data_IF_805215501481
#
_entry.id   IF_805215501481
#
_cell.length_a   1.000
_cell.length_b   1.000
_cell.length_c   1.000
_cell.angle_alpha   90.00
_cell.angle_beta   90.00
_cell.angle_gamma   90.00
#
_symmetry.space_group_name_H-M   'P 1'
#
loop_
_entity.id
_entity.type
_entity.pdbx_description
1 polymer ?
#
# COMPACT_ATOMS: atom_id res chain seq x y z
N UNK A 1 28.43 51.76 -24.59
CA UNK A 1 27.03 52.00 -23.69
C UNK A 1 27.17 51.48 -22.56
N UNK A 2 26.84 51.94 -21.49
CA UNK A 2 25.87 51.45 -20.68
C UNK A 2 26.62 49.99 -19.79
N UNK A 3 26.43 50.13 -18.29
CA UNK A 3 26.28 49.49 -17.05
C UNK A 3 27.10 49.39 -15.89
N UNK A 4 27.36 49.51 -14.48
CA UNK A 4 27.90 50.19 -13.96
C UNK A 4 28.44 49.90 -12.65
N UNK A 5 28.82 50.66 -12.46
CA UNK A 5 29.73 50.94 -10.48
C UNK A 5 29.26 50.16 -9.36
N UNK A 6 30.76 49.65 -8.78
CA UNK A 6 30.49 48.99 -7.26
C UNK A 6 31.16 49.64 -6.49
N UNK A 7 30.34 49.81 -4.97
CA UNK A 7 31.12 49.43 -4.00
C UNK A 7 32.26 50.52 -3.57
N UNK A 8 32.26 51.29 -2.41
CA UNK A 8 33.15 51.50 -1.13
C UNK A 8 33.05 52.17 -0.34
N UNK A 9 32.71 51.55 0.91
CA UNK A 9 33.58 51.47 1.80
C UNK A 9 33.64 52.65 2.95
N UNK A 10 33.50 52.32 4.09
CA UNK A 10 34.32 52.65 5.44
C UNK A 10 33.44 53.27 6.76
N UNK A 11 34.02 52.69 8.32
CA UNK A 11 34.07 53.88 9.09
C UNK A 11 33.43 53.20 10.46
N UNK A 12 34.30 52.21 11.21
CA UNK A 12 34.87 52.60 12.54
C UNK A 12 34.32 53.35 13.63
N UNK A 13 33.48 52.69 14.70
CA UNK A 13 33.81 53.25 16.08
C UNK A 13 33.45 52.50 16.84
N UNK A 14 34.95 51.83 17.83
CA UNK A 14 35.04 51.38 18.94
C UNK A 14 35.68 52.14 19.97
N UNK A 15 35.47 52.57 21.44
CA UNK A 15 36.15 53.28 22.39
C UNK A 15 35.81 52.86 23.43
N UNK A 16 36.92 52.55 24.56
CA UNK A 16 37.10 51.47 25.89
C UNK A 16 36.55 51.98 27.03
N UNK A 17 36.51 51.10 28.11
CA UNK A 17 37.16 51.59 29.12
C UNK A 17 35.57 51.34 30.52
N UNK A 18 35.57 50.81 31.53
CA UNK A 18 36.65 49.55 32.70
C UNK A 18 35.60 49.46 33.66
N UNK A 19 36.21 47.84 34.33
CA UNK A 19 36.12 47.39 35.62
C UNK A 19 35.10 48.22 36.61
N UNK A 20 34.71 46.67 37.88
CA UNK A 20 34.36 45.53 38.29
C UNK A 20 33.86 46.89 39.64
N UNK A 21 33.36 46.36 40.43
CA UNK A 21 33.42 45.79 41.42
C UNK A 21 31.81 45.35 42.28
N UNK A 22 31.91 44.21 43.33
CA UNK A 22 31.10 44.54 44.67
C UNK A 22 30.04 43.91 45.06
N UNK A 23 29.92 42.50 45.82
CA UNK A 23 28.62 41.75 46.00
C UNK A 23 27.88 41.96 46.81
N UNK A 24 26.53 41.68 47.36
CA UNK A 24 25.94 41.00 48.44
C UNK A 24 24.42 41.31 47.97
N UNK A 25 23.18 40.79 48.44
CA UNK A 25 23.02 39.42 49.02
C UNK A 25 21.67 38.98 48.65
N UNK A 26 21.53 37.59 49.10
CA UNK A 26 20.63 36.82 49.57
C UNK A 26 19.59 36.74 49.07
N UNK A 27 18.60 35.39 48.64
CA UNK A 27 17.03 35.00 48.39
C UNK A 27 15.94 35.37 49.30
N UNK A 28 14.92 36.09 49.01
CA UNK A 28 13.57 35.27 48.82
C UNK A 28 12.26 35.27 48.51
N UNK A 29 11.63 34.19 48.00
CA UNK A 29 10.31 34.60 47.71
C UNK A 29 9.41 35.52 47.24
N UNK A 30 8.57 35.41 46.40
CA UNK A 30 7.00 35.39 45.86
C UNK A 30 6.66 36.04 45.04
N UNK A 31 5.66 35.91 44.10
CA UNK A 31 4.37 36.22 43.48
C UNK A 31 4.55 37.32 42.16
N UNK A 32 4.78 36.72 41.12
CA UNK A 32 2.88 37.34 40.10
C UNK A 32 3.87 38.11 39.40
N UNK A 33 3.25 38.58 37.77
CA UNK A 33 2.78 38.70 36.74
C UNK A 33 3.42 40.47 36.31
N UNK A 34 4.21 39.88 35.21
CA UNK A 34 3.66 40.77 33.90
C UNK A 34 3.80 40.05 32.82
N UNK A 35 3.21 40.12 31.40
CA UNK A 35 3.41 39.46 30.39
C UNK A 35 4.44 39.94 29.31
N UNK A 36 4.87 39.26 28.47
CA UNK A 36 5.10 38.92 26.83
C UNK A 36 4.80 37.89 26.27
N UNK A 37 3.88 38.61 25.27
CA UNK A 37 3.65 37.96 24.35
C UNK A 37 4.57 36.86 23.32
N UNK A 38 4.00 35.37 23.17
CA UNK A 38 4.36 34.82 22.39
C UNK A 38 2.84 34.23 21.47
N UNK A 39 2.23 34.69 19.84
CA UNK A 39 1.48 34.22 19.57
C UNK A 39 1.45 32.56 19.42
N UNK A 40 0.21 31.96 19.80
CA UNK A 40 0.29 30.56 19.82
C UNK A 40 -0.35 30.10 18.81
N UNK A 41 0.65 29.53 17.78
CA UNK A 41 -0.33 28.64 16.56
C UNK A 41 -0.48 27.25 17.49
N UNK A 42 -1.93 27.12 17.88
CA UNK A 42 -2.64 25.76 17.73
C UNK A 42 -2.99 24.77 16.53
N UNK A 43 -2.95 23.96 16.71
CA UNK A 43 -3.57 22.61 15.88
C UNK A 43 -3.74 22.95 14.36
N UNK A 44 -2.71 22.38 13.58
CA UNK A 44 -3.26 21.64 12.38
C UNK A 44 -1.72 20.92 12.01
N UNK A 45 -1.67 20.03 12.58
CA UNK A 45 -0.57 18.75 12.16
C UNK A 45 -0.40 16.88 12.47
N UNK A 46 -2.05 17.06 12.52
CA UNK A 46 -1.97 15.48 13.37
C UNK A 46 -3.46 14.79 13.08
N UNK A 47 -4.27 15.21 12.27
CA UNK A 47 -5.20 14.52 11.70
C UNK A 47 -5.26 13.46 10.45
N UNK A 48 -4.56 13.19 9.69
CA UNK A 48 -4.68 12.60 8.94
C UNK A 48 -3.82 11.25 8.91
N UNK A 49 -3.65 10.64 9.86
CA UNK A 49 -3.41 9.27 10.45
C UNK A 49 -4.40 8.45 10.03
N UNK A 50 -5.36 7.75 9.46
CA UNK A 50 -6.42 6.99 9.05
C UNK A 50 -6.64 5.81 10.38
N UNK A 51 -5.06 5.39 11.03
CA UNK A 51 -5.06 3.71 11.98
C UNK A 51 -5.63 4.70 13.50
N UNK A 52 -5.69 6.26 13.19
CA UNK A 52 -6.42 6.51 14.80
C UNK A 52 -7.86 6.65 15.13
N UNK A 53 -8.38 6.45 13.95
CA UNK A 53 -10.01 6.69 13.79
C UNK A 53 -10.69 4.72 13.75
N UNK A 54 -9.54 4.05 12.95
CA UNK A 54 -10.45 2.45 13.30
C UNK A 54 -10.23 2.13 15.21
N UNK A 55 -9.14 2.74 15.62
CA UNK A 55 -9.38 2.35 17.58
C UNK A 55 -10.71 2.99 17.93
N UNK A 56 -11.66 3.73 17.18
CA UNK A 56 -12.87 4.41 17.91
C UNK A 56 -14.00 3.91 17.60
N UNK A 57 -13.99 2.86 16.17
CA UNK A 57 -15.74 2.42 15.42
C UNK A 57 -16.43 3.15 15.28
N UNK A 58 -15.07 4.55 14.71
CA UNK A 58 -16.43 5.76 14.06
C UNK A 58 -15.87 5.49 12.40
N UNK A 59 -15.59 5.01 11.75
CA UNK A 59 -15.75 4.58 10.03
C UNK A 59 -16.67 3.14 10.07
N UNK A 60 -17.65 3.44 9.75
CA UNK A 60 -18.71 2.60 9.02
C UNK A 60 -17.61 1.95 8.20
N UNK A 61 -18.26 0.49 7.54
CA UNK A 61 -17.67 -0.44 6.67
C UNK A 61 -18.64 0.71 5.85
N UNK A 62 -17.48 0.89 4.75
CA UNK A 62 -18.11 1.42 3.65
C UNK A 62 -18.56 0.65 2.39
N UNK A 63 -19.42 0.97 1.80
CA UNK A 63 -19.52 -0.16 1.28
C UNK A 63 -18.94 -0.95 0.72
N UNK A 64 -17.97 -0.71 -0.45
CA UNK A 64 -16.58 -1.81 -1.58
C UNK A 64 -15.57 -1.60 -0.72
N UNK A 65 -14.89 -0.15 -1.26
CA UNK A 65 -13.52 0.07 -0.23
C UNK A 65 -13.85 -0.24 1.47
N UNK A 66 -12.67 -0.36 1.41
CA UNK A 66 -12.27 0.32 3.49
C UNK A 66 -13.35 -0.77 4.50
N UNK A 67 -13.83 -2.04 3.70
CA UNK A 67 -14.41 -3.06 4.30
C UNK A 67 -14.37 -4.68 4.18
N UNK A 68 -14.71 -5.31 5.07
CA UNK A 68 -14.45 -7.17 5.18
C UNK A 68 -14.24 -7.49 3.83
N UNK A 69 -13.71 -8.41 2.64
CA UNK A 69 -13.93 -8.84 1.83
C UNK A 69 -15.14 -10.06 1.87
N UNK A 70 -15.09 -10.85 2.82
CA UNK A 70 -16.30 -11.81 2.81
C UNK A 70 -17.26 -10.95 3.09
N UNK A 71 -17.71 -9.93 3.44
CA UNK A 71 -19.05 -9.40 4.23
C UNK A 71 -19.28 -8.24 2.20
N UNK A 72 -18.44 -7.83 1.80
CA UNK A 72 -18.68 -7.61 0.41
C UNK A 72 -18.90 -8.95 -0.67
N UNK A 73 -18.09 -9.82 -0.88
CA UNK A 73 -18.72 -10.91 -1.31
C UNK A 73 -20.04 -11.44 -1.37
N UNK A 74 -20.30 -11.32 0.32
CA UNK A 74 -21.91 -11.88 0.44
C UNK A 74 -22.84 -11.06 0.16
N UNK A 75 -22.54 -9.69 0.29
CA UNK A 75 -23.64 -8.46 -0.28
C UNK A 75 -24.00 -8.86 -1.49
N UNK A 76 -22.62 -8.99 -2.39
CA UNK A 76 -22.94 -8.97 -3.84
C UNK A 76 -23.18 -10.31 -4.54
N UNK A 77 -23.45 -11.60 -3.62
CA UNK A 77 -23.46 -12.63 -3.68
C UNK A 77 -22.48 -13.40 -4.64
N UNK A 78 -21.30 -12.80 -4.72
CA UNK A 78 -20.37 -13.49 -5.42
C UNK A 78 -18.81 -13.95 -4.85
N UNK A 79 -18.44 -14.66 -5.70
CA UNK A 79 -16.71 -14.90 -4.72
C UNK A 79 -15.53 -14.18 -4.98
N UNK A 80 -15.47 -13.17 -6.04
CA UNK A 80 -15.18 -12.21 -6.07
C UNK A 80 -15.58 -11.18 -6.46
N UNK A 81 -15.01 -9.92 -5.93
CA UNK A 81 -15.95 -8.62 -5.77
C UNK A 81 -15.72 -8.18 -7.01
N UNK A 82 -16.83 -7.36 -7.28
CA UNK A 82 -17.37 -6.89 -8.47
C UNK A 82 -16.18 -5.97 -8.53
N UNK A 83 -15.35 -5.18 -7.99
CA UNK A 83 -14.40 -4.19 -8.26
C UNK A 83 -13.16 -4.97 -9.00
N UNK A 84 -13.02 -5.37 -8.16
CA UNK A 84 -11.68 -6.51 -8.83
C UNK A 84 -11.93 -7.31 -10.14
N UNK A 85 -12.58 -7.67 -10.25
CA UNK A 85 -13.03 -8.49 -11.72
C UNK A 85 -13.40 -7.10 -12.30
N UNK A 86 -14.10 -6.15 -12.26
CA UNK A 86 -14.36 -5.07 -13.61
C UNK A 86 -13.17 -4.46 -13.91
N UNK A 87 -11.92 -4.20 -12.80
CA UNK A 87 -11.33 -3.22 -12.68
C UNK A 87 -9.62 -3.84 -13.41
N UNK A 88 -9.85 -5.44 -13.23
CA UNK A 88 -8.83 -6.40 -14.25
C UNK A 88 -9.53 -6.25 -15.89
N UNK A 89 -10.86 -6.45 -15.64
CA UNK A 89 -11.08 -6.73 -17.02
C UNK A 89 -11.01 -5.13 -17.76
N UNK A 90 -11.05 -4.35 -17.41
CA UNK A 90 -10.83 -2.38 -17.79
C UNK A 90 -9.51 -2.57 -18.37
N UNK A 91 -8.52 -2.58 -17.48
CA UNK A 91 -6.84 -2.90 -17.44
C UNK A 91 -6.58 -4.01 -18.39
N UNK A 92 -7.22 -4.73 -18.20
CA UNK A 92 -6.79 -6.21 -19.80
C UNK A 92 -6.87 -5.67 -21.43
N UNK A 93 -8.57 -4.79 -21.29
CA UNK A 93 -8.82 -4.43 -22.14
C UNK A 93 -8.26 -3.44 -23.08
N UNK A 94 -7.94 -2.32 -21.97
CA UNK A 94 -7.01 -1.11 -22.41
C UNK A 94 -5.34 -1.22 -22.32
N UNK A 95 -4.83 -1.59 -21.74
CA UNK A 95 -3.29 -1.75 -22.19
C UNK A 95 -2.49 -2.04 -20.95
N UNK A 96 -1.95 -3.82 -21.49
CA UNK A 96 -0.97 -4.45 -20.74
C UNK A 96 0.24 -3.96 -21.32
N UNK A 97 1.08 -3.41 -22.40
CA UNK A 97 2.10 -2.71 -22.62
C UNK A 97 2.77 -1.51 -22.32
N UNK A 98 2.18 -1.06 -21.20
CA UNK A 98 2.05 0.56 -20.24
C UNK A 98 3.51 0.51 -19.56
N UNK A 99 4.52 1.37 -20.03
CA UNK A 99 5.71 0.83 -19.22
C UNK A 99 5.77 1.12 -17.52
N UNK A 100 6.39 0.26 -16.95
CA UNK A 100 5.59 -0.10 -16.03
C UNK A 100 4.54 -0.24 -15.08
N UNK A 101 3.77 -1.23 -15.44
CA UNK A 101 2.13 -1.58 -15.28
C UNK A 101 2.08 -1.83 -13.90
N UNK A 102 1.35 -0.97 -12.85
CA UNK A 102 1.17 -1.58 -11.38
C UNK A 102 2.39 -1.14 -10.55
N UNK A 103 3.73 -0.94 -10.84
CA UNK A 103 5.01 -0.08 -10.52
C UNK A 103 4.57 1.02 -10.68
N UNK A 104 4.41 1.92 -11.47
CA UNK A 104 3.88 3.60 -11.63
C UNK A 104 2.93 3.76 -11.13
N UNK A 105 2.68 5.34 -10.73
CA UNK A 105 1.80 5.66 -9.96
C UNK A 105 0.65 6.64 -10.73
N UNK A 106 -0.13 6.53 -11.25
CA UNK A 106 -1.00 7.27 -11.81
C UNK A 106 -1.93 8.54 -10.52
N UNK A 107 -2.32 9.61 -11.08
CA UNK A 107 -2.67 10.32 -10.49
C UNK A 107 -3.47 10.11 -9.52
N UNK A 108 -2.90 9.88 -8.08
CA UNK A 108 -3.89 10.14 -7.00
C UNK A 108 -5.10 10.44 -6.91
N UNK A 109 -5.42 11.91 -7.03
CA UNK A 109 -6.65 12.63 -7.22
C UNK A 109 -7.79 11.61 -7.90
N UNK A 110 -7.60 11.27 -9.04
CA UNK A 110 -8.40 10.06 -9.93
C UNK A 110 -8.16 8.89 -9.32
N UNK A 111 -7.61 8.38 -8.56
CA UNK A 111 -7.55 7.04 -7.43
C UNK A 111 -8.31 7.19 -6.71
N UNK A 112 -8.62 8.28 -6.44
CA UNK A 112 -9.52 8.89 -5.26
C UNK A 112 -10.73 8.96 -6.07
N UNK A 113 -10.92 9.38 -6.73
CA UNK A 113 -12.35 9.66 -7.45
C UNK A 113 -12.91 8.67 -7.89
N UNK A 114 -12.55 7.25 -8.23
CA UNK A 114 -12.83 5.96 -8.56
C UNK A 114 -13.22 5.52 -7.38
N UNK A 115 -12.25 5.45 -6.05
CA UNK A 115 -12.44 4.86 -4.98
C UNK A 115 -14.26 5.47 -4.24
N UNK A 116 -14.53 7.09 -4.48
CA UNK A 116 -16.04 7.69 -4.14
C UNK A 116 -16.82 7.42 -4.87
N UNK A 117 -16.98 7.27 -6.78
CA UNK A 117 -17.73 6.54 -7.16
C UNK A 117 -18.19 4.96 -6.90
N UNK A 118 -17.30 3.96 -6.94
CA UNK A 118 -17.71 2.98 -6.25
C UNK A 118 -18.17 2.58 -5.65
N UNK A 119 -17.72 3.39 -4.27
CA UNK A 119 -18.46 3.03 -2.95
C UNK A 119 -19.99 3.30 -3.21
N UNK A 120 -20.08 4.38 -3.95
CA UNK A 120 -21.54 5.13 -4.71
C UNK A 120 -22.02 3.92 -5.46
N UNK A 121 -21.67 2.82 -5.97
CA UNK A 121 -21.84 1.85 -6.95
C UNK A 121 -22.52 2.01 -8.22
N UNK A 122 -21.37 2.84 -8.35
CA UNK A 122 -20.79 3.64 -9.52
C UNK A 122 -19.23 3.13 -10.47
N UNK A 123 -19.86 2.56 -11.16
CA UNK A 123 -18.39 1.69 -12.11
C UNK A 123 -18.03 2.07 -13.09
N UNK A 124 -19.00 3.51 -13.60
CA UNK A 124 -18.30 3.66 -14.85
C UNK A 124 -17.30 4.85 -15.31
N UNK A 125 -17.00 5.04 -14.24
CA UNK A 125 -15.90 5.76 -13.90
C UNK A 125 -14.36 4.70 -14.30
N UNK A 126 -14.84 3.72 -14.38
CA UNK A 126 -13.67 2.70 -14.46
C UNK A 126 -13.78 2.63 -16.02
N UNK A 127 -14.16 3.06 -16.64
CA UNK A 127 -14.29 1.98 -18.39
C UNK A 127 -14.32 3.80 -18.94
N UNK A 128 -14.50 4.86 -18.21
CA UNK A 128 -14.19 6.25 -18.71
C UNK A 128 -12.78 6.87 -18.48
N UNK A 129 -12.13 6.19 -17.07
CA UNK A 129 -10.26 6.59 -16.90
C UNK A 129 -9.46 6.40 -18.37
N UNK A 130 -8.90 6.93 -18.49
CA UNK A 130 -7.76 6.91 -19.61
C UNK A 130 -6.98 6.67 -19.12
N UNK A 131 -6.17 6.93 -18.07
CA UNK A 131 -4.43 6.46 -17.55
C UNK A 131 -4.51 5.13 -17.13
N UNK A 132 -4.46 4.20 -16.92
CA UNK A 132 -4.02 2.66 -16.70
C UNK A 132 -3.48 2.43 -15.20
N UNK A 133 -2.49 3.60 -15.60
CA UNK A 133 -1.80 3.80 -13.99
C UNK A 133 -2.37 4.05 -12.85
N UNK A 134 -3.80 4.71 -13.31
CA UNK A 134 -4.80 5.20 -12.35
C UNK A 134 -5.60 4.10 -11.90
N UNK A 135 -6.18 3.21 -13.24
CA UNK A 135 -6.75 2.07 -12.67
C UNK A 135 -5.63 0.99 -11.79
N UNK A 136 -4.58 0.78 -12.10
CA UNK A 136 -4.13 0.02 -11.41
C UNK A 136 -3.57 0.36 -9.71
N UNK A 137 -3.67 1.95 -9.64
CA UNK A 137 -3.67 2.46 -8.58
C UNK A 137 -4.75 2.43 -7.41
N UNK A 138 -5.85 2.37 -8.09
CA UNK A 138 -7.48 1.95 -7.52
C UNK A 138 -7.42 0.80 -7.36
N UNK A 139 -7.04 -0.27 -8.09
CA UNK A 139 -6.87 -1.32 -7.88
C UNK A 139 -5.97 -2.52 -6.73
N UNK A 140 -4.73 -1.61 -6.46
CA UNK A 140 -3.98 -1.76 -5.22
C UNK A 140 -4.19 -0.88 -4.11
N UNK A 141 -4.99 -0.07 -4.28
CA UNK A 141 -5.62 0.73 -3.46
C UNK A 141 -7.08 -0.21 -2.55
N UNK A 142 -7.53 -0.58 -3.08
CA UNK A 142 -8.63 -1.40 -2.53
C UNK A 142 -8.50 -2.99 -1.63
N UNK A 143 -7.14 -3.47 -2.64
CA UNK A 143 -6.49 -4.49 -1.23
C UNK A 143 -5.97 -3.90 -0.41
N UNK A 144 -5.51 -2.46 -0.57
CA UNK A 144 -4.50 -2.29 1.08
C UNK A 144 -5.80 -1.00 1.67
N UNK A 145 -7.33 -0.80 1.29
CA UNK A 145 -7.79 -0.68 2.54
C UNK A 145 -8.54 -0.99 3.00
N UNK A 146 -8.81 -2.61 2.55
CA UNK A 146 -9.62 -4.07 3.30
C UNK A 146 -9.03 -3.79 5.00
N UNK A 147 -10.25 -4.37 5.78
CA UNK A 147 -10.31 -3.74 6.87
C UNK A 147 -9.08 -5.17 7.50
N UNK A 148 -8.56 -6.17 6.66
CA UNK A 148 -7.72 -7.08 6.66
C UNK A 148 -7.06 -7.61 5.26
N UNK A 149 -5.86 -8.06 5.41
CA UNK A 149 -5.57 -8.62 3.63
C UNK A 149 -6.13 -9.35 3.65
N UNK A 150 -5.54 -9.56 1.84
CA UNK A 150 -6.23 -10.38 1.29
C UNK A 150 -5.71 -12.23 1.99
N UNK A 151 -3.95 -12.18 2.45
CA UNK A 151 -4.34 -13.18 3.07
C UNK A 151 -4.34 -12.67 4.92
N UNK A 152 -4.82 -13.52 5.16
CA UNK A 152 -5.65 -13.24 6.58
C UNK A 152 -4.87 -12.97 7.56
N UNK A 153 -5.01 -12.36 8.91
CA UNK A 153 -3.61 -12.43 9.67
C UNK A 153 -3.50 -13.78 10.70
N UNK A 154 -4.56 -14.46 11.00
CA UNK A 154 -3.91 -15.59 11.30
C UNK A 154 -3.52 -16.95 10.54
N UNK A 155 -3.73 -16.35 9.49
CA UNK A 155 -2.66 -17.12 8.59
C UNK A 155 -1.16 -16.43 8.12
N UNK A 156 -0.83 -14.93 8.51
CA UNK A 156 0.85 -14.28 8.12
C UNK A 156 1.74 -15.28 8.59
N UNK A 157 1.73 -15.60 10.23
CA UNK A 157 2.97 -16.58 10.12
C UNK A 157 2.88 -17.43 9.89
N UNK A 158 1.81 -18.51 9.30
CA UNK A 158 1.77 -19.86 8.57
C UNK A 158 2.42 -19.95 7.05
N UNK A 159 2.13 -18.59 6.37
CA UNK A 159 2.90 -18.43 5.49
C UNK A 159 4.40 -17.96 5.38
N UNK A 160 4.98 -17.04 6.12
CA UNK A 160 6.42 -16.75 6.50
C UNK A 160 7.05 -18.21 6.58
N UNK A 161 6.28 -18.94 7.47
CA UNK A 161 7.49 -20.28 7.63
C UNK A 161 6.98 -20.79 6.83
N UNK A 162 6.11 -21.27 5.73
CA UNK A 162 6.00 -22.06 4.40
C UNK A 162 7.00 -21.55 3.71
N UNK A 163 7.06 -20.43 3.34
CA UNK A 163 8.04 -19.87 2.38
C UNK A 163 9.58 -19.78 2.69
N UNK A 164 9.58 -19.90 4.26
CA UNK A 164 11.39 -20.11 4.69
C UNK A 164 11.70 -21.37 4.72
N UNK A 165 11.12 -22.59 4.39
CA UNK A 165 11.29 -24.34 4.21
C UNK A 165 12.51 -23.88 3.11
N UNK A 166 13.67 -25.36 3.17
CA UNK A 166 14.57 -24.90 3.13
C UNK A 166 14.52 -25.43 1.26
N UNK A 167 13.15 -26.71 0.77
CA UNK A 167 13.68 -27.74 -0.07
C UNK A 167 12.20 -26.88 -1.22
N UNK A 168 11.87 -26.54 -1.86
CA UNK A 168 10.98 -26.10 -3.41
C UNK A 168 9.67 -27.20 -3.20
N UNK A 169 9.91 -27.92 -2.91
CA UNK A 169 8.81 -29.63 -2.97
C UNK A 169 8.21 -29.08 -1.92
N UNK A 170 8.47 -28.86 -0.61
CA UNK A 170 8.23 -28.52 0.77
C UNK A 170 7.31 -27.15 0.89
N UNK A 171 7.80 -26.50 0.14
CA UNK A 171 7.23 -25.22 -0.09
C UNK A 171 6.08 -24.97 -0.41
N UNK A 172 6.12 -25.88 -2.18
CA UNK A 172 5.25 -25.70 -2.80
C UNK A 172 3.65 -26.45 -2.07
N UNK A 173 3.92 -27.62 -1.51
CA UNK A 173 3.29 -28.33 -0.53
C UNK A 173 2.31 -27.57 0.82
N UNK A 174 3.27 -27.25 0.93
CA UNK A 174 2.64 -26.02 2.65
C UNK A 174 2.21 -24.95 1.76
N UNK A 175 2.52 -24.39 1.03
CA UNK A 175 1.90 -23.00 0.54
C UNK A 175 0.76 -23.66 0.05
N UNK A 176 0.30 -24.81 -0.78
CA UNK A 176 -0.51 -25.05 -1.51
C UNK A 176 -1.71 -25.38 -0.60
N UNK A 177 -1.55 -26.23 0.65
CA UNK A 177 -2.36 -26.26 1.53
C UNK A 177 -2.82 -25.06 2.02
N UNK A 178 -2.33 -24.06 2.58
CA UNK A 178 -2.70 -23.04 3.03
C UNK A 178 -3.74 -22.24 2.39
N UNK A 179 -3.16 -22.08 0.95
CA UNK A 179 -3.91 -21.36 0.07
C UNK A 179 -5.29 -21.99 -0.29
N UNK A 180 -5.40 -23.22 -0.10
CA UNK A 180 -6.91 -24.10 -0.41
C UNK A 180 -7.43 -24.01 1.32
N UNK A 181 -6.41 -23.39 2.35
CA UNK A 181 -7.68 -23.24 3.78
C UNK A 181 -7.96 -21.81 3.92
N UNK A 182 -7.44 -20.64 2.67
CA UNK A 182 -8.09 -19.31 3.12
C UNK A 182 -9.64 -19.33 2.98
N UNK A 183 -10.38 -18.63 3.53
CA UNK A 183 -11.77 -18.32 3.02
C UNK A 183 -11.90 -18.00 1.77
N UNK A 184 -12.93 -19.16 1.19
CA UNK A 184 -13.47 -19.04 -0.35
C UNK A 184 -13.56 -17.41 -1.38
N UNK A 185 -14.20 -16.43 -0.74
CA UNK A 185 -13.47 -14.99 -0.73
C UNK A 185 -12.06 -14.73 -1.06
N UNK A 186 -11.31 -14.98 -0.50
CA UNK A 186 -9.92 -14.32 -0.38
C UNK A 186 -9.44 -15.56 -1.39
N UNK A 187 -9.75 -16.77 -1.27
CA UNK A 187 -9.09 -17.50 -1.92
C UNK A 187 -9.31 -17.64 -3.66
N UNK A 188 -10.97 -17.31 -3.89
CA UNK A 188 -11.05 -16.71 -5.28
C UNK A 188 -10.22 -15.75 -5.57
N UNK A 189 -10.10 -14.41 -5.11
CA UNK A 189 -9.98 -13.13 -5.46
C UNK A 189 -8.46 -13.26 -5.68
N UNK A 190 -7.39 -14.00 -4.90
CA UNK A 190 -6.29 -13.98 -4.99
C UNK A 190 -5.88 -14.74 -6.29
N UNK A 191 -6.51 -16.10 -6.66
CA UNK A 191 -6.32 -17.00 -7.80
C UNK A 191 -6.81 -16.14 -8.96
N UNK A 192 -7.79 -15.08 -9.11
CA UNK A 192 -8.39 -14.13 -9.70
C UNK A 192 -7.11 -13.14 -10.37
N UNK A 193 -6.61 -12.06 -8.65
CA UNK A 193 -5.55 -11.10 -9.24
C UNK A 193 -4.09 -12.10 -9.65
N UNK A 194 -3.88 -13.07 -9.55
CA UNK A 194 -2.47 -13.54 -9.99
C UNK A 194 -2.78 -14.10 -11.53
N UNK A 195 -3.82 -14.80 -11.60
CA UNK A 195 -4.42 -15.16 -13.08
C UNK A 195 -4.17 -13.92 -13.57
N UNK A 196 -4.37 -12.62 -13.76
CA UNK A 196 -4.33 -11.39 -14.00
C UNK A 196 -2.53 -10.50 -14.23
N UNK A 197 -2.17 -11.18 -12.57
CA UNK A 197 -1.13 -10.70 -12.98
C UNK A 197 0.47 -11.20 -13.98
N UNK A 198 -0.09 -12.62 -14.19
CA UNK A 198 0.30 -13.67 -14.99
C UNK A 198 0.63 -13.18 -16.41
N UNK A 199 -0.99 -12.81 -16.69
CA UNK A 199 -1.08 -11.93 -18.35
C UNK A 199 -0.32 -11.04 -18.58
N UNK A 200 -0.13 -10.01 -17.19
CA UNK A 200 0.80 -8.58 -17.66
C UNK A 200 2.27 -9.51 -17.51
N UNK A 201 2.81 -10.12 -17.09
CA UNK A 201 4.12 -11.01 -17.46
C UNK A 201 4.21 -11.56 -18.55
N UNK A 202 3.27 -11.20 -19.65
CA UNK A 202 3.70 -12.02 -20.90
C UNK A 202 3.98 -10.62 -21.74
N UNK A 203 3.64 -9.36 -21.47
CA UNK A 203 3.71 -8.76 -21.59
C UNK A 203 5.24 -7.46 -21.14
N UNK A 204 6.23 -8.67 -20.56
CA UNK A 204 7.31 -7.71 -19.83
C UNK A 204 8.19 -7.56 -20.58
N UNK A 205 8.57 -7.46 -22.13
CA UNK A 205 9.33 -6.80 -23.20
C UNK A 205 9.00 -5.30 -23.08
N UNK A 206 7.53 -5.51 -22.92
CA UNK A 206 7.12 -3.71 -23.60
C UNK A 206 6.83 -3.10 -22.09
N UNK A 207 6.12 -3.52 -20.82
CA UNK A 207 5.62 -2.80 -19.64
C UNK A 207 7.06 -3.10 -19.06
N UNK A 208 8.23 -3.70 -18.63
CA UNK A 208 8.93 -4.03 -18.59
C UNK A 208 9.47 -4.83 -16.74
N UNK A 209 7.32 -5.43 -16.65
CA UNK A 209 7.23 -5.88 -15.76
C UNK A 209 7.35 -7.40 -15.49
N UNK A 210 8.44 -7.92 -14.56
CA UNK A 210 8.66 -9.45 -14.63
C UNK A 210 8.08 -10.29 -13.20
N UNK A 211 7.90 -10.61 -12.90
CA UNK A 211 7.35 -11.68 -11.89
C UNK A 211 7.64 -10.83 -10.43
N UNK A 212 9.43 -10.68 -10.27
CA UNK A 212 9.65 -10.71 -9.29
C UNK A 212 9.66 -8.86 -8.94
N UNK A 213 9.08 -7.69 -10.66
CA UNK A 213 9.02 -6.90 -10.53
C UNK A 213 7.47 -6.50 -9.49
N UNK A 214 6.32 -7.70 -10.04
CA UNK A 214 5.04 -7.19 -9.14
C UNK A 214 5.16 -7.95 -7.73
N UNK A 215 6.08 -8.69 -7.68
CA UNK A 215 6.12 -9.42 -6.75
C UNK A 215 6.13 -8.59 -5.46
N UNK A 216 7.44 -7.47 -5.63
CA UNK A 216 8.02 -6.18 -4.83
C UNK A 216 6.62 -5.30 -4.40
N UNK A 217 5.82 -5.01 -5.97
CA UNK A 217 4.34 -4.20 -5.53
C UNK A 217 3.48 -4.94 -4.91
N UNK A 218 2.66 -5.98 -4.98
CA UNK A 218 1.75 -6.66 -4.21
C UNK A 218 2.62 -7.52 -3.13
N UNK A 219 3.43 -7.78 -2.46
CA UNK A 219 3.73 -8.41 -1.51
C UNK A 219 2.93 -7.22 0.05
N UNK A 220 3.30 -6.17 -0.25
CA UNK A 220 3.19 -5.53 1.06
C UNK A 220 1.77 -4.97 0.67
N UNK A 221 1.08 -5.00 -1.00
CA UNK A 221 -0.38 -5.10 -0.73
C UNK A 221 -1.37 -5.92 -0.47
N UNK A 222 -0.75 -6.95 -0.44
CA UNK A 222 -1.70 -8.08 -0.09
C UNK A 222 -1.31 -8.82 1.26
N UNK A 223 -0.47 -8.27 1.81
CA UNK A 223 0.17 -8.63 3.36
C UNK A 223 0.85 -7.72 4.44
N UNK A 224 0.24 -7.63 5.10
CA UNK A 224 0.49 -6.78 6.00
C UNK A 224 0.34 -7.47 7.76
N UNK A 225 1.63 -7.74 8.79
CA UNK A 225 0.93 -7.88 10.12
C UNK A 225 0.24 -7.13 10.60
N UNK A 226 -0.77 -7.95 11.59
CA UNK A 226 -1.75 -7.22 12.30
C UNK A 226 -0.63 -6.31 13.49
N UNK A 227 -0.06 -6.88 14.00
CA UNK A 227 1.57 -6.13 15.05
C UNK A 227 2.85 -6.24 14.32
N UNK A 228 3.47 -4.50 14.59
CA UNK A 228 4.52 -4.78 14.31
C UNK A 228 5.56 -5.82 15.12
N UNK A 229 5.96 -6.18 13.79
CA UNK A 229 7.15 -7.91 13.69
C UNK A 229 8.31 -7.09 14.37
N UNK A 230 9.24 -7.91 14.90
CA UNK A 230 10.70 -7.45 15.67
C UNK A 230 11.41 -7.70 14.57
N UNK A 231 11.32 -8.03 13.53
CA UNK A 231 11.97 -8.58 11.99
C UNK A 231 11.56 -8.29 10.93
N UNK A 232 10.71 -7.19 10.97
CA UNK A 232 10.15 -5.89 9.44
C UNK A 232 10.92 -6.43 8.03
N UNK A 233 12.35 -6.19 8.50
CA UNK A 233 13.20 -6.44 6.86
C UNK A 233 13.12 -7.76 6.28
N UNK A 234 12.72 -9.14 7.36
CA UNK A 234 12.89 -10.16 7.12
C UNK A 234 11.46 -10.59 6.55
N UNK A 235 10.08 -10.27 7.00
CA UNK A 235 9.02 -10.46 7.12
C UNK A 235 8.56 -9.71 5.73
N UNK A 236 8.83 -8.33 5.09
CA UNK A 236 8.65 -8.02 3.98
C UNK A 236 9.30 -8.45 2.75
N UNK A 237 10.59 -8.73 3.03
CA UNK A 237 11.44 -10.51 1.79
C UNK A 237 10.56 -11.37 1.98
N UNK A 238 10.00 -11.90 2.92
CA UNK A 238 9.28 -12.94 2.78
C UNK A 238 7.69 -12.73 2.01
N UNK A 239 7.00 -11.62 2.20
CA UNK A 239 6.17 -11.12 1.45
C UNK A 239 6.23 -11.04 -0.06
N UNK A 240 7.14 -10.81 0.17
CA UNK A 240 7.39 -10.77 -1.65
C UNK A 240 7.86 -11.74 -2.14
N UNK A 241 8.65 -12.91 -1.57
CA UNK A 241 9.00 -13.91 -1.85
C UNK A 241 7.73 -15.27 -2.33
N UNK A 242 6.80 -14.80 -1.31
CA UNK A 242 5.25 -15.47 -1.06
C UNK A 242 4.89 -15.15 -2.63
N UNK A 243 4.85 -14.05 -2.73
CA UNK A 243 4.25 -14.07 -4.22
C UNK A 243 4.18 -14.15 -5.17
N UNK A 244 5.64 -14.04 -5.25
CA UNK A 244 6.62 -14.63 -6.36
C UNK A 244 6.68 -15.92 -6.70
N UNK A 245 6.62 -16.67 -5.65
CA UNK A 245 6.38 -18.11 -5.28
C UNK A 245 5.00 -18.76 -5.72
N UNK A 246 4.07 -17.73 -5.31
CA UNK A 246 2.38 -18.49 -6.29
C UNK A 246 2.60 -17.69 -7.09
N UNK A 247 2.99 -16.97 -7.96
CA UNK A 247 2.89 -16.42 -9.38
C UNK A 247 3.88 -17.78 -10.02
N UNK A 248 4.98 -17.82 -9.83
CA UNK A 248 5.52 -19.19 -10.60
C UNK A 248 5.12 -20.22 -10.61
N UNK A 249 4.33 -21.27 -9.40
CA UNK A 249 3.77 -21.90 -8.94
C UNK A 249 2.04 -22.21 -8.96
N UNK A 250 1.78 -21.20 -9.92
CA UNK A 250 0.58 -21.13 -10.20
C UNK A 250 -0.79 -22.27 -10.51
N UNK A 251 0.07 -22.75 -11.83
CA UNK A 251 -0.62 -24.32 -12.58
C UNK A 251 -0.58 -25.12 -10.94
N UNK A 252 0.36 -25.52 -10.11
CA UNK A 252 0.51 -26.26 -9.76
C UNK A 252 -0.53 -26.33 -8.00
N UNK A 253 -0.41 -24.66 -7.73
CA UNK A 253 -1.07 -24.18 -6.59
C UNK A 253 -3.10 -24.52 -7.29
N UNK A 254 -3.27 -23.70 -8.03
CA UNK A 254 -4.88 -23.56 -8.60
C UNK A 254 -5.25 -24.46 -9.48
N UNK A 255 -4.25 -25.35 -10.05
CA UNK A 255 -5.26 -25.97 -11.05
C UNK A 255 -4.92 -27.72 -11.07
N UNK A 256 -5.84 -28.11 -10.49
CA UNK A 256 -5.92 -29.93 -10.03
C UNK A 256 -6.94 -30.07 -11.41
N UNK A 257 -5.66 -30.99 -12.31
CA UNK A 257 -6.66 -32.07 -12.87
C UNK A 257 -7.30 -31.74 -14.73
N UNK A 258 -6.08 -31.60 -15.35
CA UNK A 258 -5.85 -31.77 -16.72
C UNK A 258 -4.89 -32.84 -17.07
N UNK A 259 -4.42 -33.70 -16.62
CA UNK A 259 -3.99 -34.96 -16.46
C UNK A 259 -4.49 -36.52 -17.21
N UNK A 260 -5.79 -35.99 -17.13
CA UNK A 260 -7.08 -37.34 -18.03
C UNK A 260 -7.99 -36.49 -19.32
N UNK A 261 -6.98 -35.75 -19.93
CA UNK A 261 -7.86 -35.88 -21.81
C UNK A 261 -6.43 -35.95 -23.12
N UNK A 262 -5.08 -35.57 -22.65
CA UNK A 262 -3.99 -35.20 -23.64
C UNK A 262 -3.14 -37.14 -23.87
N UNK A 263 -3.98 -38.13 -23.71
CA UNK A 263 -3.54 -39.30 -24.56
C UNK A 263 -4.96 -40.02 -25.04
N UNK A 264 -6.15 -39.42 -26.15
CA UNK A 264 -6.39 -40.01 -27.10
C UNK A 264 -7.15 -38.76 -27.85
N UNK A 265 -5.67 -38.44 -29.08
CA UNK A 265 -6.40 -38.71 -30.75
C UNK A 265 -5.06 -38.65 -31.04
#
# INVERSE_FOLDING_TARGET
MMLPSSLEQADSKYSFNREDNGKKDIKLSRSKSTKHYTTGKSDVENETNPRKFERKGILLDEPVFGCHLETLCARENRKVPKFVSTCIEVIEDKELTADGLYRASGNLSQVQKIRIHVNQDDYSCLTDEEDVHVLTGALKMFFREMKEPLFPFNMFDKFLNAIALPDASSKLEALKKLVHKMPEPNHETLRVLLEHLLRVTEYHKQNRMQVQNLAIVFGPTLMWPEQVSANIALDMMHQNRIVEFLLLEYNAIFNFGNFASLKSN
#
